data_IF_762433537520
#
_entry.id   IF_762433537520
#
_cell.length_a   1.000
_cell.length_b   1.000
_cell.length_c   1.000
_cell.angle_alpha   90.00
_cell.angle_beta   90.00
_cell.angle_gamma   90.00
#
_symmetry.space_group_name_H-M   'P 1'
#
loop_
_entity.id
_entity.type
_entity.pdbx_description
1 polymer ?
#
# COMPACT_ATOMS: atom_id res chain seq x y z
N UNK A 1 5.20 12.49 3.93
CA UNK A 1 3.89 12.50 2.71
C UNK A 1 3.97 11.14 2.59
N UNK A 2 2.65 10.55 2.82
CA UNK A 2 2.14 9.65 2.74
C UNK A 2 1.22 9.69 1.64
N UNK A 3 1.31 9.14 0.61
CA UNK A 3 0.71 9.14 -0.71
C UNK A 3 -0.60 8.25 0.00
N UNK A 4 -2.12 8.32 -0.51
CA UNK A 4 -3.20 7.35 -0.39
C UNK A 4 -3.09 6.43 -1.59
N UNK A 5 -3.47 4.95 -0.79
CA UNK A 5 -3.80 4.29 -1.76
C UNK A 5 -5.46 4.22 -2.08
N UNK A 6 -5.69 4.17 -3.56
CA UNK A 6 -7.06 4.75 -4.12
C UNK A 6 -7.42 3.13 -4.36
N UNK A 7 -9.17 3.20 -4.49
CA UNK A 7 -9.89 1.79 -4.98
C UNK A 7 -9.13 1.77 -6.46
N UNK A 8 -8.44 2.54 -7.09
CA UNK A 8 -7.56 1.85 -8.38
C UNK A 8 -6.84 1.11 -7.99
N UNK A 9 -6.39 0.94 -7.21
CA UNK A 9 -5.76 -0.69 -6.27
C UNK A 9 -5.91 -2.07 -7.04
N UNK A 10 -5.13 -2.52 -8.16
CA UNK A 10 -5.27 -3.95 -8.74
C UNK A 10 -4.50 -5.08 -7.75
N UNK A 11 -4.03 -4.77 -6.51
CA UNK A 11 -3.47 -6.06 -5.74
C UNK A 11 -1.89 -6.43 -6.34
N UNK A 12 -0.98 -5.28 -7.41
CA UNK A 12 -0.06 -6.39 -8.04
C UNK A 12 1.20 -6.73 -7.07
N UNK A 13 1.38 -6.54 -5.84
CA UNK A 13 1.80 -6.50 -4.66
C UNK A 13 3.56 -5.58 -4.83
N UNK A 14 3.74 -5.06 -5.84
CA UNK A 14 4.82 -3.90 -6.17
C UNK A 14 5.05 -2.60 -5.30
N UNK A 15 3.71 -2.45 -4.68
CA UNK A 15 4.48 -1.53 -3.09
C UNK A 15 5.13 -1.99 -2.24
N UNK A 16 4.48 -3.10 -1.95
CA UNK A 16 5.01 -3.17 -0.42
C UNK A 16 6.63 -2.97 0.00
N UNK A 17 7.05 -3.69 -0.85
CA UNK A 17 8.46 -4.47 -0.86
C UNK A 17 9.26 -2.62 -1.07
N UNK A 18 8.96 -1.99 -1.73
CA UNK A 18 9.49 -0.51 -2.31
C UNK A 18 9.79 0.49 -1.28
N UNK A 19 8.40 0.32 -0.20
CA UNK A 19 8.26 1.02 1.07
C UNK A 19 9.49 1.35 1.67
N UNK A 20 9.97 2.23 1.80
CA UNK A 20 11.71 2.04 2.55
C UNK A 20 11.09 2.02 4.42
N UNK A 21 10.00 2.37 4.84
CA UNK A 21 9.33 2.80 5.85
C UNK A 21 8.67 1.23 6.58
N UNK A 22 8.53 0.35 5.23
CA UNK A 22 7.65 -0.78 6.16
C UNK A 22 6.28 -0.40 6.19
N UNK A 23 6.09 0.79 5.65
CA UNK A 23 4.40 1.10 6.31
C UNK A 23 3.25 0.24 5.22
N UNK A 24 3.63 -0.09 4.21
CA UNK A 24 2.52 -0.67 3.30
C UNK A 24 2.11 -1.99 3.57
N UNK A 25 0.87 -2.51 3.53
CA UNK A 25 0.48 -3.69 3.85
C UNK A 25 -0.80 -4.17 3.36
N UNK A 26 -0.92 -5.47 3.20
CA UNK A 26 -2.25 -5.89 2.44
C UNK A 26 -3.62 -5.63 3.22
N UNK A 27 -4.35 -4.72 2.88
CA UNK A 27 -5.69 -5.08 3.40
C UNK A 27 -7.03 -5.67 2.67
N UNK A 28 -8.23 -5.51 3.79
CA UNK A 28 -9.27 -6.86 2.99
C UNK A 28 -9.55 -6.54 1.40
N UNK A 29 -8.98 -5.12 0.84
CA UNK A 29 -9.76 -5.37 -1.07
C UNK A 29 -8.73 -4.95 -1.44
N UNK A 30 -7.85 -3.97 -0.99
CA UNK A 30 -6.68 -2.88 -1.22
C UNK A 30 -5.67 -3.10 -0.23
N UNK A 31 -4.38 -2.33 -0.89
CA UNK A 31 -3.37 -2.12 0.13
C UNK A 31 -3.70 -0.79 0.82
N UNK A 32 -3.30 -1.12 2.35
CA UNK A 32 -3.19 0.37 3.15
C UNK A 32 -2.11 0.31 3.80
N UNK A 33 -1.78 2.26 4.04
CA UNK A 33 -0.71 2.73 3.96
C UNK A 33 -0.99 2.90 5.79
N UNK A 34 0.29 2.63 7.01
CA UNK A 34 0.18 2.71 8.27
C UNK A 34 1.37 3.44 9.10
N UNK A 35 0.83 4.74 8.74
CA UNK A 35 1.93 6.05 8.75
C UNK A 35 2.58 5.87 10.28
#
# INVERSE_FOLDING_TARGET
>A
MSLLITDECINCDVCEPECPNGAISQGPEIYVIDP
#
